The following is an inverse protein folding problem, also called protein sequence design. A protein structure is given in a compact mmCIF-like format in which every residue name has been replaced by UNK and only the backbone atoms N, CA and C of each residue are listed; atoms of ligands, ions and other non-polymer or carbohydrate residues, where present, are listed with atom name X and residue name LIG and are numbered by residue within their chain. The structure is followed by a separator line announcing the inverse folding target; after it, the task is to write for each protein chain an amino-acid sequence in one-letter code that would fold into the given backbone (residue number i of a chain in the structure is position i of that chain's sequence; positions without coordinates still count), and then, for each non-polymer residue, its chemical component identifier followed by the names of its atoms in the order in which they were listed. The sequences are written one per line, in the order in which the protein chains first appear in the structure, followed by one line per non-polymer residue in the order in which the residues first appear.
data_IF_605406980589
#
_entry.id   IF_605406980589
#
_cell.length_a   1.000
_cell.length_b   1.000
_cell.length_c   1.000
_cell.angle_alpha   90.00
_cell.angle_beta   90.00
_cell.angle_gamma   90.00
#
_symmetry.space_group_name_H-M   'P 1'
#
loop_
_entity.id
_entity.type
_entity.pdbx_description
1 polymer ?
#
# COMPACT_ATOMS: atom_id res chain seq x y z
N UNK A 1 30.08 -6.84 -12.64
CA UNK A 1 30.04 -8.63 -12.88
C UNK A 1 28.75 -8.67 -11.94
N UNK A 2 28.00 -7.50 -11.16
CA UNK A 2 26.60 -7.98 -10.38
C UNK A 2 25.43 -7.98 -11.50
N UNK A 3 25.34 -7.32 -12.41
CA UNK A 3 23.95 -7.73 -13.78
C UNK A 3 24.13 -8.77 -14.19
N UNK A 4 24.85 -9.23 -14.38
CA UNK A 4 24.61 -11.17 -14.95
C UNK A 4 24.03 -11.90 -14.42
N UNK A 5 24.47 -11.93 -13.02
CA UNK A 5 23.85 -12.56 -11.84
C UNK A 5 22.44 -12.93 -11.57
N UNK A 6 22.16 -11.20 -11.60
CA UNK A 6 20.44 -11.34 -11.54
C UNK A 6 20.14 -11.54 -13.12
N UNK A 7 20.33 -11.69 -13.89
CA UNK A 7 19.44 -12.34 -15.17
C UNK A 7 19.86 -13.52 -14.94
N UNK A 8 20.67 -14.05 -14.52
CA UNK A 8 20.83 -15.55 -14.02
C UNK A 8 20.05 -15.97 -13.32
N UNK A 9 19.50 -15.28 -12.30
CA UNK A 9 18.39 -15.50 -11.68
C UNK A 9 17.39 -15.54 -11.99
N UNK A 10 16.98 -14.68 -12.40
CA UNK A 10 15.68 -14.22 -12.80
C UNK A 10 15.52 -15.96 -13.90
N UNK A 11 16.20 -15.72 -15.10
CA UNK A 11 16.26 -17.12 -15.97
C UNK A 11 15.61 -18.11 -15.44
N UNK A 12 16.84 -18.49 -14.02
CA UNK A 12 16.53 -19.65 -13.49
C UNK A 12 14.68 -19.85 -12.46
N UNK A 13 14.52 -18.81 -12.21
CA UNK A 13 12.98 -18.81 -11.54
C UNK A 13 11.97 -18.86 -13.13
N UNK A 14 12.14 -18.63 -14.35
CA UNK A 14 11.32 -18.39 -15.01
C UNK A 14 11.59 -19.77 -15.74
N UNK A 15 12.58 -21.02 -15.65
CA UNK A 15 12.76 -21.95 -16.25
C UNK A 15 11.94 -23.04 -15.14
N UNK A 16 12.17 -22.63 -13.64
CA UNK A 16 11.65 -23.44 -12.85
C UNK A 16 10.01 -23.63 -12.36
N UNK A 17 9.09 -22.39 -13.31
CA UNK A 17 7.98 -22.37 -13.27
C UNK A 17 7.30 -22.87 -14.66
N UNK A 18 7.97 -23.08 -15.71
CA UNK A 18 7.69 -24.14 -16.88
C UNK A 18 7.98 -25.72 -16.18
N UNK A 19 8.71 -25.77 -15.33
CA UNK A 19 8.82 -27.21 -15.25
C UNK A 19 7.49 -27.89 -13.95
N UNK A 20 7.10 -26.97 -13.43
CA UNK A 20 5.81 -27.03 -12.62
C UNK A 20 4.40 -27.27 -13.09
N UNK A 21 4.83 -26.56 -14.62
CA UNK A 21 3.25 -26.49 -15.79
C UNK A 21 3.26 -28.14 -16.50
N UNK A 22 4.32 -28.45 -16.16
CA UNK A 22 4.52 -29.92 -17.22
C UNK A 22 4.34 -30.79 -16.81
N UNK A 23 4.24 -30.95 -15.12
CA UNK A 23 3.76 -32.17 -14.10
C UNK A 23 2.20 -32.45 -13.76
N UNK A 24 1.41 -31.62 -14.60
CA UNK A 24 0.05 -31.58 -14.00
C UNK A 24 -0.92 -32.11 -15.30
N UNK A 25 0.01 -32.70 -16.66
CA UNK A 25 -0.86 -32.76 -17.41
C UNK A 25 -0.96 -34.67 -18.00
N UNK A 26 -0.95 -35.68 -16.67
CA UNK A 26 -1.56 -36.87 -16.68
C UNK A 26 -2.67 -37.52 -15.19
N UNK A 27 -3.50 -36.90 -15.77
CA UNK A 27 -4.59 -37.65 -15.52
C UNK A 27 -6.37 -36.86 -15.52
N UNK A 28 -6.90 -36.85 -16.65
CA UNK A 28 -8.46 -37.35 -16.62
C UNK A 28 -8.96 -36.76 -18.02
N UNK A 29 -8.92 -37.78 -18.63
CA UNK A 29 -10.53 -37.51 -19.61
C UNK A 29 -11.37 -37.61 -18.98
N UNK A 30 -11.88 -36.52 -18.60
CA UNK A 30 -13.21 -35.89 -18.36
C UNK A 30 -13.46 -34.14 -19.06
N UNK A 31 -14.57 -34.89 -19.59
CA UNK A 31 -15.30 -33.90 -20.77
C UNK A 31 -15.09 -31.94 -20.12
N UNK A 32 -14.23 -31.49 -20.99
CA UNK A 32 -13.83 -30.37 -21.32
C UNK A 32 -15.72 -29.58 -21.40
N UNK A 33 -16.19 -29.45 -20.56
CA UNK A 33 -17.69 -27.93 -19.95
C UNK A 33 -16.80 -27.22 -19.44
N UNK A 34 -15.93 -26.52 -20.47
CA UNK A 34 -15.47 -25.09 -19.89
C UNK A 34 -16.69 -24.44 -19.43
N UNK A 35 -16.99 -24.65 -18.00
CA UNK A 35 -17.88 -23.49 -17.34
C UNK A 35 -17.48 -22.33 -17.05
N UNK A 36 -18.39 -21.27 -18.33
CA UNK A 36 -18.14 -19.85 -17.97
C UNK A 36 -17.62 -19.54 -16.18
N UNK A 37 -16.49 -18.65 -15.99
CA UNK A 37 -16.33 -18.60 -14.76
C UNK A 37 -16.79 -16.76 -14.48
N UNK A 38 -18.12 -17.34 -14.36
CA UNK A 38 -19.21 -15.62 -14.59
C UNK A 38 -18.85 -15.34 -13.34
N UNK A 39 -18.47 -14.26 -13.11
CA UNK A 39 -18.08 -13.28 -11.80
C UNK A 39 -19.10 -13.23 -11.01
N UNK A 40 -19.12 -14.21 -10.25
CA UNK A 40 -19.50 -14.31 -9.23
C UNK A 40 -19.49 -13.73 -8.16
N UNK A 41 -20.51 -12.77 -8.04
CA UNK A 41 -20.42 -11.72 -6.51
C UNK A 41 -21.01 -11.67 -5.54
N UNK A 42 -20.47 -12.89 -4.48
CA UNK A 42 -21.23 -13.18 -3.66
C UNK A 42 -20.60 -12.03 -1.92
N UNK A 43 -19.97 -11.48 -2.04
CA UNK A 43 -19.42 -10.85 -0.79
C UNK A 43 -18.66 -9.31 -1.13
N UNK A 44 -19.00 -7.94 -0.21
CA UNK A 44 -18.31 -6.91 -0.41
C UNK A 44 -18.50 -6.89 1.30
N UNK A 45 -16.39 -6.92 1.48
CA UNK A 45 -16.37 -6.36 2.77
C UNK A 45 -15.77 -4.74 2.70
N UNK A 46 -16.20 -4.67 3.84
CA UNK A 46 -15.93 -3.08 4.26
C UNK A 46 -15.18 -2.65 5.49
N UNK A 47 -14.23 -1.86 5.80
CA UNK A 47 -13.91 -1.86 6.77
C UNK A 47 -12.57 -0.57 7.21
N UNK A 48 -11.80 -0.64 8.35
CA UNK A 48 -11.39 0.56 8.96
C UNK A 48 -9.69 0.18 9.34
N UNK A 49 -8.76 0.86 8.91
CA UNK A 49 -7.56 0.25 9.39
C UNK A 49 -7.53 1.12 10.54
N UNK A 50 -7.08 0.32 11.77
CA UNK A 50 -7.12 0.13 13.24
C UNK A 50 -5.82 0.92 14.04
N UNK A 51 -4.62 0.85 13.07
CA UNK A 51 -3.53 0.97 13.82
C UNK A 51 -3.17 2.48 13.82
N UNK A 52 -3.77 3.32 12.18
CA UNK A 52 -3.05 4.57 11.81
C UNK A 52 -3.75 5.31 13.52
N UNK A 53 -5.29 5.34 13.19
CA UNK A 53 -5.72 6.18 14.28
C UNK A 53 -5.57 6.16 16.09
N UNK A 54 -4.91 4.71 16.11
CA UNK A 54 -4.17 4.58 17.45
C UNK A 54 -3.27 5.79 17.59
N UNK A 55 -2.20 5.34 16.49
CA UNK A 55 -0.56 5.82 16.53
C UNK A 55 -0.67 7.53 16.24
N UNK A 56 -1.73 8.16 15.64
CA UNK A 56 -1.64 9.60 15.32
C UNK A 56 -2.64 10.55 16.11
N UNK A 57 -3.27 9.52 17.48
CA UNK A 57 -3.96 9.98 18.48
C UNK A 57 -2.88 10.36 19.37
N UNK A 58 -2.17 9.18 19.43
CA UNK A 58 -0.54 9.10 20.62
C UNK A 58 0.81 10.01 20.59
N UNK A 59 0.63 10.83 19.13
CA UNK A 59 1.38 11.60 18.91
C UNK A 59 1.23 13.03 18.68
N UNK A 60 0.18 13.36 19.36
CA UNK A 60 -0.59 14.67 18.86
C UNK A 60 -0.92 15.25 17.71
N UNK A 61 -1.42 16.16 16.87
CA UNK A 61 -1.81 17.00 15.87
C UNK A 61 -1.45 16.20 14.47
N UNK A 62 -1.65 14.79 14.54
CA UNK A 62 -2.03 14.05 13.34
C UNK A 62 -2.65 12.98 13.25
N UNK A 63 -3.33 13.66 11.90
CA UNK A 63 -4.23 12.53 11.36
C UNK A 63 -4.12 11.82 10.47
N UNK A 64 -4.89 10.28 10.98
CA UNK A 64 -3.97 9.24 9.79
C UNK A 64 -6.04 8.43 9.85
N UNK A 65 -6.18 8.01 8.97
CA UNK A 65 -7.78 7.42 8.87
C UNK A 65 -7.31 7.02 7.20
N UNK A 66 -7.77 5.21 7.32
CA UNK A 66 -7.67 4.77 6.24
C UNK A 66 -9.55 4.02 6.00
N UNK A 67 -9.85 3.61 4.94
CA UNK A 67 -11.05 2.88 5.07
C UNK A 67 -10.73 2.15 3.84
N UNK A 68 -10.83 0.60 4.09
CA UNK A 68 -10.66 -0.75 3.36
C UNK A 68 -11.75 -1.38 2.71
N UNK A 69 -11.65 -1.40 1.34
CA UNK A 69 -12.74 -2.68 0.97
C UNK A 69 -12.43 -3.31 0.10
N UNK A 70 -12.87 -4.75 -0.33
CA UNK A 70 -12.71 -5.89 -1.04
C UNK A 70 -14.49 -6.23 -1.56
N UNK A 71 -14.29 -6.59 -2.91
CA UNK A 71 -15.11 -7.12 -3.46
C UNK A 71 -15.08 -8.61 -4.12
N UNK A 72 -15.81 -9.45 -3.72
CA UNK A 72 -15.26 -10.85 -4.43
C UNK A 72 -15.99 -10.88 -5.55
N UNK A 73 -15.27 -11.24 -6.69
CA UNK A 73 -15.15 -11.00 -8.19
C UNK A 73 -15.39 -12.30 -8.35
N UNK A 74 -14.60 -13.48 -8.14
CA UNK A 74 -14.42 -14.92 -8.01
C UNK A 74 -13.83 -15.79 -6.82
N UNK A 75 -14.48 -17.15 -6.77
CA UNK A 75 -13.82 -17.80 -5.29
C UNK A 75 -12.80 -17.40 -4.81
N UNK A 76 -11.58 -16.94 -5.76
CA UNK A 76 -10.22 -16.62 -5.51
C UNK A 76 -9.81 -15.25 -5.54
N UNK A 77 -10.44 -14.28 -6.51
CA UNK A 77 -9.97 -13.03 -7.00
C UNK A 77 -11.37 -12.13 -6.39
N UNK A 78 -10.64 -11.07 -5.84
CA UNK A 78 -11.36 -10.03 -5.07
C UNK A 78 -10.70 -8.67 -6.17
N UNK A 79 -11.11 -7.81 -5.98
CA UNK A 79 -10.92 -6.62 -6.25
C UNK A 79 -10.83 -5.53 -4.95
N UNK A 80 -10.01 -4.80 -4.82
CA UNK A 80 -9.38 -4.31 -3.50
C UNK A 80 -9.25 -2.59 -4.02
N UNK A 81 -9.96 -2.34 -2.64
CA UNK A 81 -9.72 -0.39 -3.05
C UNK A 81 -9.70 0.37 -1.28
N UNK A 82 -8.95 1.36 -1.37
CA UNK A 82 -8.31 1.41 0.12
C UNK A 82 -8.43 3.04 -0.10
N UNK A 83 -8.89 3.83 0.56
CA UNK A 83 -8.67 5.45 0.62
C UNK A 83 -8.39 6.12 1.95
N UNK A 84 -7.58 6.66 1.55
CA UNK A 84 -6.90 7.32 2.89
C UNK A 84 -7.21 9.18 3.21
N UNK A 85 -6.74 9.35 4.56
CA UNK A 85 -6.66 10.81 4.92
C UNK A 85 -5.36 11.06 5.70
N UNK A 86 -4.37 11.93 5.40
CA UNK A 86 -3.14 11.99 5.96
C UNK A 86 -3.25 13.32 6.50
N UNK A 87 -2.70 13.80 7.52
CA UNK A 87 -2.53 14.97 7.67
C UNK A 87 -1.41 14.81 9.15
N UNK A 88 -0.07 15.09 8.97
CA UNK A 88 1.12 15.09 9.64
C UNK A 88 2.16 15.76 9.64
N UNK A 89 2.42 16.15 10.75
CA UNK A 89 3.78 16.88 11.20
C UNK A 89 5.02 15.93 11.18
N UNK A 90 6.17 16.60 10.52
CA UNK A 90 6.89 15.92 9.86
C UNK A 90 7.90 16.62 10.82
N UNK A 91 8.94 16.20 11.63
CA UNK A 91 10.15 16.98 12.51
C UNK A 91 11.32 16.28 12.19
N UNK A 92 12.05 16.73 11.84
CA UNK A 92 13.65 16.52 10.82
C UNK A 92 14.72 17.45 11.51
N UNK A 93 15.99 16.81 11.91
CA UNK A 93 16.85 17.78 12.24
C UNK A 93 17.18 18.95 11.62
N UNK A 94 16.94 19.36 10.71
CA UNK A 94 16.94 20.15 9.84
C UNK A 94 15.46 21.21 9.06
N UNK A 95 14.50 20.79 9.33
CA UNK A 95 13.63 20.71 8.66
C UNK A 95 12.20 20.24 9.37
N UNK A 96 11.42 21.54 9.30
CA UNK A 96 9.97 20.70 10.10
C UNK A 96 8.50 21.17 9.37
N UNK A 97 8.21 20.22 8.27
CA UNK A 97 6.84 20.51 7.56
C UNK A 97 5.48 19.83 8.05
N UNK A 98 4.43 20.34 7.82
CA UNK A 98 3.39 19.62 7.59
C UNK A 98 3.13 19.05 6.22
N UNK A 99 2.56 17.40 5.95
CA UNK A 99 1.90 17.30 4.95
C UNK A 99 0.37 16.84 5.11
N UNK A 100 -0.28 17.50 4.41
CA UNK A 100 -1.84 17.19 4.19
C UNK A 100 -1.97 16.44 2.89
N UNK A 101 -2.99 15.58 2.97
CA UNK A 101 -3.49 14.93 1.28
C UNK A 101 -4.21 13.70 1.95
N UNK A 102 -4.91 13.25 0.85
CA UNK A 102 -5.53 11.93 0.50
C UNK A 102 -4.68 10.66 -0.49
N UNK A 103 -5.18 10.03 -0.64
CA UNK A 103 -4.15 8.94 -1.18
C UNK A 103 -5.61 8.00 -1.60
N UNK A 104 -5.35 7.01 -2.87
CA UNK A 104 -6.58 6.22 -3.45
C UNK A 104 -5.63 4.96 -3.57
N UNK A 105 -5.88 4.05 -3.33
CA UNK A 105 -5.33 2.54 -3.98
C UNK A 105 -6.42 1.62 -4.30
N UNK A 106 -6.11 1.01 -5.25
CA UNK A 106 -6.79 0.04 -6.46
C UNK A 106 -6.57 -1.18 -7.10
N UNK A 107 -7.05 -2.35 -6.58
CA UNK A 107 -6.38 -3.44 -7.09
C UNK A 107 -7.02 -4.64 -6.83
N UNK A 108 -5.97 -5.74 -7.12
CA UNK A 108 -6.28 -7.33 -6.43
C UNK A 108 -5.73 -7.73 -5.87
N UNK A 109 -6.63 -9.05 -5.00
CA UNK A 109 -6.39 -9.66 -4.20
C UNK A 109 -6.64 -10.88 -4.67
N UNK A 110 -5.20 -11.84 -4.78
CA UNK A 110 -5.32 -13.44 -4.94
C UNK A 110 -5.78 -14.27 -3.35
N UNK A 111 -6.54 -14.81 -3.54
CA UNK A 111 -6.26 -15.64 -2.09
C UNK A 111 -5.62 -17.28 -2.16
N UNK A 112 -5.20 -17.46 -1.96
CA UNK A 112 -3.90 -18.85 -2.13
C UNK A 112 -4.54 -20.07 -0.90
N UNK A 113 -5.42 -19.62 0.13
CA UNK A 113 -5.67 -20.30 0.71
C UNK A 113 -6.79 -20.97 0.84
N UNK A 114 -6.82 -22.29 0.83
CA UNK A 114 -8.01 -22.89 0.67
C UNK A 114 -8.29 -23.34 2.47
N UNK A 115 -9.66 -22.91 2.39
CA UNK A 115 -10.69 -23.24 3.51
C UNK A 115 -11.26 -23.89 4.25
N UNK A 116 -11.50 -25.09 5.14
CA UNK A 116 -11.76 -25.75 5.37
C UNK A 116 -13.71 -25.81 5.63
N UNK A 117 -14.31 -27.09 5.65
CA UNK A 117 -15.47 -26.48 5.56
C UNK A 117 -16.18 -25.42 6.90
N UNK A 118 -16.95 -24.17 6.79
CA UNK A 118 -17.13 -23.36 8.09
C UNK A 118 -16.73 -22.04 8.26
N UNK A 119 -15.41 -22.45 7.40
CA UNK A 119 -14.57 -21.26 7.78
C UNK A 119 -14.50 -20.46 6.53
N UNK A 120 -13.85 -19.01 6.59
CA UNK A 120 -14.08 -17.80 5.52
C UNK A 120 -12.32 -16.88 6.06
N UNK A 121 -11.69 -17.61 6.09
CA UNK A 121 -9.99 -17.02 5.89
C UNK A 121 -9.36 -16.92 5.34
N UNK A 122 -8.02 -16.15 4.55
CA UNK A 122 -7.83 -15.60 3.66
C UNK A 122 -6.09 -15.50 3.45
N UNK A 123 -5.30 -16.13 3.27
CA UNK A 123 -4.01 -15.70 2.75
C UNK A 123 -3.74 -15.46 1.43
N UNK A 124 -3.37 -13.99 1.33
CA UNK A 124 -3.95 -12.93 -0.14
C UNK A 124 -2.77 -12.77 -0.73
N UNK A 125 -2.06 -12.96 -2.11
CA UNK A 125 -0.91 -11.46 -2.39
C UNK A 125 -1.78 -10.57 -3.16
N UNK A 126 -1.58 -9.41 -3.18
CA UNK A 126 -2.29 -8.41 -3.87
C UNK A 126 -1.32 -7.84 -5.20
N UNK A 127 -1.68 -7.20 -5.85
CA UNK A 127 -1.12 -5.67 -6.67
C UNK A 127 -2.08 -4.61 -6.41
N UNK A 128 -1.23 -3.39 -6.08
CA UNK A 128 -2.19 -2.30 -6.34
C UNK A 128 -1.58 -1.36 -7.08
N UNK A 129 -2.03 -0.58 -7.71
CA UNK A 129 -2.12 1.12 -7.97
C UNK A 129 -2.52 1.70 -7.07
N UNK A 130 -1.62 3.38 -7.18
CA UNK A 130 -1.86 3.94 -6.24
C UNK A 130 -1.30 5.23 -6.73
N UNK A 131 -2.49 6.41 -5.99
CA UNK A 131 -2.14 7.75 -6.43
C UNK A 131 -2.47 8.61 -4.62
N UNK A 132 -1.65 9.62 -4.73
CA UNK A 132 -1.71 10.64 -3.56
C UNK A 132 -1.91 11.87 -4.52
N UNK A 133 -2.70 13.10 -3.89
CA UNK A 133 -2.82 14.53 -3.78
C UNK A 133 -2.74 15.35 -2.80
N UNK A 134 -1.66 15.69 -2.53
CA UNK A 134 -1.43 16.42 -1.54
C UNK A 134 -0.99 17.85 -1.64
N UNK A 135 -0.16 18.43 0.05
CA UNK A 135 0.44 19.92 0.43
C UNK A 135 1.44 19.52 1.25
N UNK A 136 2.49 20.02 0.98
CA UNK A 136 3.33 20.33 1.88
C UNK A 136 3.72 21.89 2.25
N UNK A 137 3.59 22.28 3.76
CA UNK A 137 3.43 23.46 4.37
C UNK A 137 5.22 23.24 5.12
N UNK A 138 5.96 23.76 4.88
CA UNK A 138 7.61 24.04 5.82
C UNK A 138 6.89 25.73 6.60
N UNK A 139 7.45 24.76 7.90
CA UNK A 139 7.21 25.79 9.10
C UNK A 139 8.69 26.74 9.42
N UNK A 140 9.47 25.63 9.49
CA UNK A 140 10.62 26.31 9.96
C UNK A 140 11.94 24.94 8.82
N UNK A 141 13.04 25.89 8.55
CA UNK A 141 14.35 24.83 7.80
C UNK A 141 15.99 25.48 8.24
N UNK A 142 16.63 25.03 8.47
CA UNK A 142 17.71 25.19 9.16
C UNK A 142 18.60 25.32 8.07
N UNK A 143 19.33 26.27 7.33
CA UNK A 143 20.43 26.63 5.94
C UNK A 143 22.19 26.17 7.19
N UNK A 144 22.30 24.77 6.79
CA UNK A 144 23.75 24.63 7.03
C UNK A 144 24.69 25.08 5.84
N UNK A 145 25.18 26.26 6.18
CA UNK A 145 26.34 27.35 5.62
C UNK A 145 28.00 26.10 5.40
N UNK A 146 27.74 26.08 4.37
CA UNK A 146 29.21 24.89 4.43
C UNK A 146 30.60 26.25 4.33
N UNK A 147 30.60 26.87 3.87
CA UNK A 147 31.54 28.38 3.75
C UNK A 147 31.99 29.53 5.40
N UNK A 148 31.45 29.08 5.65
CA UNK A 148 31.58 29.88 7.30
C UNK A 148 32.57 29.30 8.40
N UNK A 149 33.78 29.52 8.31
CA UNK A 149 34.77 28.79 9.20
C UNK A 149 34.29 29.52 10.39
N UNK A 150 33.58 30.60 10.49
CA UNK A 150 33.44 31.56 12.14
C UNK A 150 31.90 31.28 12.65
N UNK A 151 30.82 31.08 11.71
CA UNK A 151 29.41 31.93 11.97
C UNK A 151 28.52 30.35 12.24
N UNK A 152 28.47 29.95 13.40
CA UNK A 152 27.28 29.07 13.82
C UNK A 152 26.11 29.35 13.24
N UNK A 153 26.03 30.60 13.16
CA UNK A 153 24.58 31.32 12.55
C UNK A 153 23.78 30.74 11.37
N UNK A 154 22.69 30.04 12.28
CA UNK A 154 21.98 29.12 12.03
C UNK A 154 20.55 30.55 11.33
N UNK A 155 20.76 31.13 10.22
CA UNK A 155 19.51 32.08 9.64
C UNK A 155 18.50 30.58 9.84
N UNK A 156 17.97 30.31 10.54
CA UNK A 156 16.38 30.20 10.49
C UNK A 156 15.53 31.42 9.99
N UNK A 157 15.01 31.43 9.33
CA UNK A 157 14.38 32.06 8.08
C UNK A 157 12.46 31.55 8.33
N UNK A 158 11.99 32.18 9.18
CA UNK A 158 10.61 31.79 9.42
C UNK A 158 9.70 31.99 8.80
N UNK A 159 9.96 31.58 6.95
CA UNK A 159 9.06 31.69 6.23
C UNK A 159 8.35 30.66 6.12
N UNK A 160 6.62 30.47 6.23
CA UNK A 160 5.90 29.47 6.31
C UNK A 160 5.93 29.55 4.89
N UNK A 161 6.78 28.66 3.83
CA UNK A 161 6.56 28.32 2.75
C UNK A 161 5.62 27.16 2.25
N UNK A 162 4.28 27.28 1.51
CA UNK A 162 3.46 26.23 1.18
C UNK A 162 3.51 25.94 -0.64
N UNK A 163 3.51 24.23 -0.26
CA UNK A 163 3.19 23.97 -1.87
C UNK A 163 2.25 22.93 -1.85
N UNK A 164 1.44 23.72 -2.62
CA UNK A 164 0.37 22.80 -3.08
C UNK A 164 0.17 22.28 -4.16
N UNK A 165 -1.31 21.52 -4.73
CA UNK A 165 -0.85 20.86 -5.63
C UNK A 165 -0.41 19.52 -6.19
N UNK A 166 0.31 18.77 -5.29
CA UNK A 166 1.36 17.84 -5.31
C UNK A 166 0.73 17.02 -5.06
N UNK A 167 1.35 15.87 -6.88
CA UNK A 167 0.88 14.17 -6.44
C UNK A 167 2.01 13.12 -6.63
N UNK A 168 1.60 12.27 -6.00
CA UNK A 168 2.63 11.33 -6.28
C UNK A 168 1.83 9.73 -6.60
N UNK A 169 2.48 8.47 -7.31
CA UNK A 169 2.11 7.43 -8.05
C UNK A 169 3.36 6.44 -7.82
N UNK A 170 2.16 5.23 -7.48
CA UNK A 170 3.04 4.00 -7.03
C UNK A 170 2.58 2.78 -7.18
N UNK A 171 3.05 1.63 -7.32
CA UNK A 171 2.76 0.68 -7.29
C UNK A 171 3.38 -0.16 -5.79
N UNK A 172 2.36 -1.29 -5.68
CA UNK A 172 1.76 -2.05 -4.28
C UNK A 172 2.46 -3.57 -4.70
N UNK A 173 2.81 -4.25 -3.99
CA UNK A 173 3.14 -5.54 -3.87
C UNK A 173 2.19 -5.90 -2.25
N UNK A 174 1.64 -6.34 -1.95
CA UNK A 174 0.75 -6.81 -0.75
C UNK A 174 0.48 -8.47 -0.63
N UNK A 175 1.07 -8.42 0.68
CA UNK A 175 0.91 -9.82 1.32
C UNK A 175 -0.03 -10.02 2.58
N UNK A 176 -1.10 -10.57 2.46
CA UNK A 176 -2.05 -10.30 4.09
C UNK A 176 -2.51 -11.50 4.14
N UNK A 177 -3.33 -11.28 5.20
CA UNK A 177 -4.22 -12.42 6.14
C UNK A 177 -5.62 -11.75 6.67
N UNK A 178 -5.98 -12.15 6.43
CA UNK A 178 -7.94 -12.05 7.23
C UNK A 178 -8.07 -13.38 7.30
N UNK A 179 -8.66 -13.00 9.11
CA UNK A 179 -9.21 -14.13 9.44
C UNK A 179 -11.07 -13.71 10.49
N UNK A 180 -12.11 -14.44 10.17
CA UNK A 180 -12.88 -14.12 10.80
C UNK A 180 -13.43 -14.58 11.97
N UNK A 181 -13.09 -13.65 12.86
CA UNK A 181 -13.15 -13.57 14.28
C UNK A 181 -15.01 -13.84 14.88
N UNK A 182 -15.40 -13.32 14.20
CA UNK A 182 -17.02 -13.17 14.50
C UNK A 182 -17.46 -13.33 13.34
N UNK A 183 -19.06 -13.67 13.36
CA UNK A 183 -19.74 -13.83 12.16
C UNK A 183 -19.76 -12.62 11.30
N UNK A 184 -19.22 -12.59 10.31
CA UNK A 184 -18.59 -11.90 9.27
C UNK A 184 -18.14 -10.39 9.74
N UNK A 185 -17.29 -10.81 10.71
CA UNK A 185 -16.23 -9.35 11.18
C UNK A 185 -14.79 -9.94 11.11
N UNK A 186 -13.76 -9.84 10.44
CA UNK A 186 -12.48 -10.08 10.31
C UNK A 186 -11.70 -9.44 10.41
N UNK A 187 -10.85 -9.71 11.42
CA UNK A 187 -9.53 -9.02 11.42
C UNK A 187 -8.42 -9.30 10.27
N UNK A 188 -7.85 -8.37 9.67
CA UNK A 188 -6.83 -8.35 8.86
C UNK A 188 -5.06 -8.18 8.95
N UNK A 189 -4.23 -8.32 8.77
CA UNK A 189 -2.86 -8.21 8.78
C UNK A 189 -2.71 -8.29 7.41
N UNK A 190 -1.49 -7.01 6.80
CA UNK A 190 -1.18 -6.99 5.89
C UNK A 190 0.50 -6.32 5.73
N UNK A 191 0.66 -6.72 4.99
CA UNK A 191 2.81 -5.60 4.90
C UNK A 191 2.64 -5.59 2.97
N UNK A 192 3.01 -4.44 2.90
CA UNK A 192 3.16 -3.99 1.67
C UNK A 192 4.30 -3.72 1.47
N UNK A 193 4.76 -3.86 -0.05
CA UNK A 193 6.09 -3.08 -0.33
C UNK A 193 5.80 -2.19 -1.62
N UNK A 194 6.73 -1.16 -1.58
CA UNK A 194 5.84 0.30 -2.09
C UNK A 194 7.44 0.23 -3.59
N UNK A 195 6.83 0.78 -4.12
CA UNK A 195 7.55 1.44 -5.47
C UNK A 195 6.90 2.81 -6.44
N UNK A 196 7.78 3.77 -6.16
CA UNK A 196 7.26 5.19 -6.48
C UNK A 196 7.28 5.17 -8.16
N UNK A 197 6.39 5.93 -8.60
CA UNK A 197 6.76 5.79 -10.56
C UNK A 197 6.76 6.90 -10.88
N UNK A 198 6.04 8.06 -9.64
CA UNK A 198 6.19 9.32 -10.34
C UNK A 198 6.04 10.06 -9.37
N UNK A 199 6.31 11.21 -8.93
CA UNK A 199 6.30 12.59 -7.93
C UNK A 199 6.08 14.03 -8.92
N UNK A 200 5.42 14.64 -8.25
CA UNK A 200 5.60 15.97 -8.41
C UNK A 200 6.62 16.70 -7.67
N UNK A 201 7.61 17.52 -8.28
CA UNK A 201 8.75 17.98 -7.61
C UNK A 201 8.32 19.33 -7.23
N UNK A 202 8.25 20.17 -6.84
CA UNK A 202 8.14 21.59 -6.27
C UNK A 202 9.33 22.34 -7.00
N UNK A 203 9.36 23.40 -7.08
CA UNK A 203 10.22 24.30 -7.93
C UNK A 203 10.88 24.53 -6.48
N UNK A 204 12.72 24.06 -6.25
CA UNK A 204 13.52 24.25 -5.43
C UNK A 204 13.15 23.61 -3.84
N UNK A 205 12.83 22.61 -3.52
CA UNK A 205 12.72 21.67 -2.61
C UNK A 205 11.83 20.23 -3.48
N UNK A 206 12.65 19.25 -2.51
CA UNK A 206 12.50 17.57 -3.03
C UNK A 206 11.50 17.17 -1.98
N UNK A 207 10.07 16.62 -3.08
CA UNK A 207 8.83 15.72 -1.95
C UNK A 207 9.63 14.72 -1.38
N UNK A 208 10.00 14.86 0.18
CA UNK A 208 10.07 14.08 1.32
C UNK A 208 9.20 13.10 1.64
N UNK A 209 8.09 13.52 1.61
CA UNK A 209 6.36 12.76 2.02
C UNK A 209 5.67 12.85 1.41
N UNK A 210 5.23 11.53 0.74
CA UNK A 210 3.97 11.68 0.17
C UNK A 210 2.93 10.74 0.77
N UNK A 211 1.88 11.39 1.35
CA UNK A 211 0.49 10.83 1.95
C UNK A 211 0.15 9.23 1.28
N UNK A 212 -0.09 8.20 2.27
CA UNK A 212 0.08 6.52 1.79
C UNK A 212 1.58 6.05 0.88
N UNK A 213 2.36 6.26 0.53
CA UNK A 213 3.60 6.39 0.37
C UNK A 213 4.36 6.32 1.47
N UNK A 214 4.42 6.93 2.30
CA UNK A 214 5.56 7.69 3.10
C UNK A 214 7.08 8.49 2.93
N UNK A 215 7.83 8.19 3.85
CA UNK A 215 9.17 8.68 3.49
C UNK A 215 9.63 8.51 1.81
N UNK A 216 10.08 9.70 1.26
CA UNK A 216 10.68 9.91 -0.03
C UNK A 216 11.93 10.22 0.30
N UNK A 217 13.23 9.36 -0.63
CA UNK A 217 14.78 9.99 -0.63
C UNK A 217 14.98 10.39 -1.89
N UNK A 218 15.84 10.34 -2.79
CA UNK A 218 16.21 10.59 -3.97
C UNK A 218 16.95 9.47 -4.61
N UNK A 219 17.57 8.82 -3.84
CA UNK A 219 18.37 7.32 -3.88
C UNK A 219 17.57 6.28 -3.55
N UNK A 220 16.40 6.31 -3.06
CA UNK A 220 15.24 5.39 -2.93
C UNK A 220 13.85 5.56 -2.88
N UNK A 221 13.73 5.02 -3.67
CA UNK A 221 12.28 5.16 -4.81
C UNK A 221 10.95 3.92 -3.82
N UNK A 222 11.82 3.18 -3.00
CA UNK A 222 11.18 2.04 -2.75
C UNK A 222 10.72 2.31 -1.36
N UNK A 223 9.56 1.78 -1.12
CA UNK A 223 8.99 1.97 0.46
C UNK A 223 8.18 0.91 0.81
N UNK A 224 7.90 0.78 2.18
CA UNK A 224 7.10 -0.60 2.89
C UNK A 224 6.01 0.04 3.95
N UNK A 225 5.26 -0.88 4.02
CA UNK A 225 4.08 -0.84 5.21
C UNK A 225 3.58 -2.02 5.57
N UNK A 226 2.92 -1.33 6.91
CA UNK A 226 1.37 -2.37 7.21
C UNK A 226 0.62 -1.97 7.36
N UNK A 227 -0.84 -2.64 7.51
CA UNK A 227 -1.96 -2.02 7.97
C UNK A 227 -2.30 -3.25 8.88
N UNK A 228 -2.98 -2.91 9.46
CA UNK A 228 -4.28 -3.51 10.94
C UNK A 228 -5.76 -3.48 10.47
N UNK A 229 -6.35 -4.30 9.96
CA UNK A 229 -7.77 -3.93 9.80
C UNK A 229 -8.68 -4.63 9.97
N UNK A 230 -9.77 -4.10 10.42
CA UNK A 230 -11.26 -4.68 10.99
C UNK A 230 -11.97 -4.45 9.69
N UNK A 231 -12.49 -5.26 8.97
CA UNK A 231 -13.61 -5.38 8.48
C UNK A 231 -14.76 -6.20 8.77
N UNK A 232 -16.19 -5.84 8.15
CA UNK A 232 -17.70 -6.47 8.25
C UNK A 232 -17.60 -7.00 6.68
N UNK A 233 -18.26 -8.11 6.52
CA UNK A 233 -18.40 -8.86 5.33
C UNK A 233 -20.15 -8.80 5.23
N UNK A 234 -20.83 -8.23 3.89
CA UNK A 234 -21.88 -8.08 3.43
C UNK A 234 -21.96 -9.23 2.48
N UNK A 235 -23.10 -9.63 2.81
CA UNK A 235 -23.02 -10.83 1.79
C UNK A 235 -24.15 -10.38 1.13
N UNK A 236 -23.85 -10.16 -0.53
CA UNK A 236 -24.94 -9.85 -1.62
C UNK A 236 -25.45 -11.06 -2.01
N UNK A 237 -25.01 -12.44 -2.19
CA UNK A 237 -25.76 -13.57 -2.48
C UNK A 237 -26.56 -14.11 -1.03
N UNK A 238 -28.03 -14.13 -0.75
CA UNK A 238 -27.93 -15.48 0.05
C UNK A 238 -27.32 -16.76 0.30
N UNK A 239 -26.48 -17.38 1.52
CA UNK A 239 -26.34 -18.60 1.27
C UNK A 239 -27.83 -19.09 1.46
N UNK A 240 -27.70 -20.40 0.11
CA UNK A 240 -28.69 -21.11 0.33
C UNK A 240 -28.29 -22.64 0.89
#
# INVERSE_FOLDING_TARGET
MKKKQIYLFIISIWLSTNMLVSQTELNSSDSLVAKDKLLTINKLRLGVDLFKPIKSSSVGDNLNYEIVGDLQLTENLYLAGEYGLIDKLIEDENINFNSSGSFLRIGFNYNMFKNWVGMDNSIYLGLRYATSNFSNKIIDYTVRNQDSYFSNLVDSEYQTIEYSDLSGNWIEIVAGLKVETFNNVYLGFSLRLNKLLSDSKPDNFDTLFIPGFNKVTDDNTFGSGFNYTLTYSIPLKKRK
#
